data_IF_096814141067
#
_entry.id   IF_096814141067
#
_cell.length_a   1.000
_cell.length_b   1.000
_cell.length_c   1.000
_cell.angle_alpha   90.00
_cell.angle_beta   90.00
_cell.angle_gamma   90.00
#
_symmetry.space_group_name_H-M   'P 1'
#
loop_
_entity.id
_entity.type
_entity.pdbx_description
1 polymer ?
#
# COMPACT_ATOMS: atom_id res chain seq x y z
N UNK A 1 -45.82 -35.00 -49.02
CA UNK A 1 -44.02 -34.78 -49.20
C UNK A 1 -44.44 -33.48 -48.37
N UNK A 2 -44.09 -33.47 -46.57
CA UNK A 2 -43.95 -32.16 -46.19
C UNK A 2 -42.87 -31.81 -45.87
N UNK A 3 -42.24 -30.57 -46.20
CA UNK A 3 -40.96 -29.92 -45.35
C UNK A 3 -41.00 -29.19 -44.34
N UNK A 4 -40.46 -30.03 -43.58
CA UNK A 4 -39.90 -29.32 -42.59
C UNK A 4 -38.71 -28.20 -42.43
N UNK A 5 -39.59 -27.02 -41.94
CA UNK A 5 -38.54 -25.73 -42.17
C UNK A 5 -37.52 -25.86 -40.22
N UNK A 6 -36.41 -26.42 -40.25
CA UNK A 6 -35.71 -26.06 -38.86
C UNK A 6 -35.60 -24.67 -39.01
N UNK A 7 -35.76 -23.81 -38.02
CA UNK A 7 -35.39 -22.39 -37.69
C UNK A 7 -34.62 -22.96 -36.87
N UNK A 8 -32.99 -22.62 -36.94
CA UNK A 8 -31.94 -22.42 -36.14
C UNK A 8 -31.76 -21.43 -35.58
N UNK A 9 -31.98 -21.20 -33.98
CA UNK A 9 -31.72 -19.98 -33.42
C UNK A 9 -30.10 -19.86 -33.17
N UNK A 10 -29.34 -18.71 -33.43
CA UNK A 10 -28.14 -19.07 -32.92
C UNK A 10 -27.86 -18.30 -32.12
N UNK A 11 -27.61 -18.70 -31.14
CA UNK A 11 -27.57 -17.82 -29.49
C UNK A 11 -25.83 -17.28 -29.38
N UNK A 12 -25.94 -15.99 -29.89
CA UNK A 12 -24.61 -15.24 -29.97
C UNK A 12 -24.46 -15.42 -28.34
N UNK A 13 -23.44 -15.33 -27.89
CA UNK A 13 -23.28 -15.02 -26.08
C UNK A 13 -22.49 -14.28 -26.20
N UNK A 14 -22.90 -12.92 -26.07
CA UNK A 14 -21.80 -11.46 -25.70
C UNK A 14 -20.88 -12.26 -24.69
N UNK A 15 -19.83 -12.34 -24.89
CA UNK A 15 -18.95 -12.04 -23.64
C UNK A 15 -18.20 -10.35 -23.53
N UNK A 16 -19.20 -10.39 -22.30
CA UNK A 16 -19.05 -9.00 -21.24
C UNK A 16 -17.63 -9.22 -21.30
N UNK A 17 -16.64 -8.72 -22.29
CA UNK A 17 -15.19 -8.39 -21.66
C UNK A 17 -15.09 -7.69 -20.43
N UNK A 18 -15.05 -8.61 -18.89
CA UNK A 18 -15.12 -7.52 -17.75
C UNK A 18 -13.38 -6.70 -17.31
N UNK A 19 -13.79 -5.57 -17.97
CA UNK A 19 -12.78 -5.01 -17.50
C UNK A 19 -12.01 -4.73 -16.24
N UNK A 20 -11.53 -5.51 -15.77
CA UNK A 20 -11.15 -5.43 -14.59
C UNK A 20 -9.97 -4.08 -14.50
N UNK A 21 -10.39 -2.74 -14.23
CA UNK A 21 -9.60 -1.78 -14.29
C UNK A 21 -8.77 -2.27 -13.01
N UNK A 22 -7.42 -1.95 -13.93
CA UNK A 22 -6.22 -2.02 -13.02
C UNK A 22 -5.84 -1.33 -11.63
N UNK A 23 -5.54 -1.16 -10.29
CA UNK A 23 -5.60 0.06 -9.58
C UNK A 23 -4.23 0.59 -10.14
N UNK A 24 -4.82 1.93 -9.57
CA UNK A 24 -3.86 3.11 -9.76
C UNK A 24 -3.34 2.77 -8.55
N UNK A 25 -1.99 2.85 -8.51
CA UNK A 25 -0.47 2.58 -7.52
C UNK A 25 0.30 4.02 -6.97
N UNK A 26 0.39 4.93 -6.41
CA UNK A 26 1.32 5.91 -6.11
C UNK A 26 2.23 5.04 -4.78
N UNK A 27 3.48 5.29 -5.25
CA UNK A 27 3.95 4.80 -4.19
C UNK A 27 5.43 5.99 -4.05
N UNK A 28 5.71 6.36 -2.71
CA UNK A 28 6.88 7.02 -2.08
C UNK A 28 7.40 6.19 -1.28
N UNK A 29 9.00 6.55 -1.59
CA UNK A 29 9.88 5.75 -1.02
C UNK A 29 11.13 6.51 -0.23
N UNK A 30 11.55 6.30 0.98
CA UNK A 30 12.68 6.98 1.71
C UNK A 30 13.88 5.98 1.55
N UNK A 31 14.94 6.17 1.50
CA UNK A 31 16.00 5.36 2.09
C UNK A 31 17.16 6.33 2.99
N UNK A 32 16.95 5.46 4.13
CA UNK A 32 18.00 6.24 4.91
C UNK A 32 19.86 4.36 5.19
N UNK A 33 20.94 5.23 5.05
CA UNK A 33 21.77 4.25 5.30
C UNK A 33 23.02 4.61 6.75
N UNK A 34 22.80 3.91 7.72
CA UNK A 34 23.86 4.37 8.83
C UNK A 34 24.61 3.06 9.26
N UNK A 35 25.44 3.61 9.82
CA UNK A 35 26.65 2.31 10.07
C UNK A 35 26.15 2.28 11.96
N UNK A 36 26.10 1.19 12.74
CA UNK A 36 26.17 0.72 13.78
C UNK A 36 27.36 1.18 14.22
N UNK A 37 27.36 2.15 15.26
CA UNK A 37 28.34 2.91 15.82
C UNK A 37 28.88 2.44 17.60
N UNK A 38 27.63 1.89 18.52
CA UNK A 38 27.52 1.28 19.70
C UNK A 38 26.21 0.68 19.62
N UNK A 39 26.35 -0.85 20.29
CA UNK A 39 25.32 -2.07 20.53
C UNK A 39 25.64 -1.96 22.38
N UNK A 40 24.07 -1.96 23.18
CA UNK A 40 23.92 -2.39 24.34
C UNK A 40 22.75 -3.67 24.35
N UNK A 41 23.34 -4.80 24.31
CA UNK A 41 23.10 -5.94 24.62
C UNK A 41 22.04 -5.76 25.08
N UNK A 42 22.10 -5.77 26.44
CA UNK A 42 21.19 -5.50 27.95
C UNK A 42 19.57 -4.83 27.31
N UNK A 43 19.87 -3.29 27.20
CA UNK A 43 19.07 -2.47 26.83
C UNK A 43 18.36 -2.80 25.70
N UNK A 44 18.69 -3.57 24.86
CA UNK A 44 18.66 -3.82 23.34
C UNK A 44 18.28 -2.47 22.38
N UNK A 45 19.52 -1.87 22.66
CA UNK A 45 19.66 -0.43 21.75
C UNK A 45 20.57 -0.48 20.74
N UNK A 46 20.54 -0.03 19.88
CA UNK A 46 21.88 0.35 18.74
C UNK A 46 21.94 1.97 18.66
N UNK A 47 22.97 2.61 18.45
CA UNK A 47 23.31 4.15 17.97
C UNK A 47 23.94 3.39 16.67
N UNK A 48 23.27 4.28 16.09
CA UNK A 48 23.81 4.87 14.70
C UNK A 48 24.06 6.05 14.46
N UNK A 49 25.02 5.99 13.10
CA UNK A 49 25.70 6.71 12.28
C UNK A 49 25.23 7.38 11.67
N UNK A 50 23.94 8.33 10.85
CA UNK A 50 24.40 8.64 9.67
C UNK A 50 25.49 9.02 8.36
N UNK A 51 25.61 9.30 7.77
CA UNK A 51 26.62 10.00 6.51
C UNK A 51 26.85 11.21 6.94
N UNK A 52 25.87 12.29 7.46
CA UNK A 52 26.47 13.57 7.95
C UNK A 52 27.00 13.77 9.26
N UNK A 53 27.13 12.13 9.67
CA UNK A 53 27.84 12.36 11.42
C UNK A 53 26.45 12.30 12.79
N UNK A 54 25.06 12.54 12.27
CA UNK A 54 24.27 12.47 13.07
C UNK A 54 24.14 11.08 13.95
N UNK A 55 24.12 10.91 15.36
CA UNK A 55 23.99 9.78 15.97
C UNK A 55 22.39 9.90 16.49
N UNK A 56 21.70 8.75 16.41
CA UNK A 56 20.62 7.84 16.62
C UNK A 56 20.63 6.89 17.46
N UNK A 57 19.41 6.94 18.34
CA UNK A 57 19.33 5.77 19.49
C UNK A 57 18.29 5.11 18.92
N UNK A 58 18.19 3.71 18.74
CA UNK A 58 17.12 2.86 18.23
C UNK A 58 16.88 1.17 19.38
N UNK A 59 15.80 1.90 20.18
CA UNK A 59 15.45 0.30 20.88
C UNK A 59 15.33 -1.11 19.26
N UNK A 60 15.81 -2.32 19.84
CA UNK A 60 15.36 -3.20 18.57
C UNK A 60 14.48 -4.17 19.56
N UNK A 61 13.16 -4.01 19.20
CA UNK A 61 11.85 -4.73 20.35
C UNK A 61 12.50 -6.37 19.57
N UNK A 62 11.56 -7.31 20.70
CA UNK A 62 11.60 -8.81 21.10
C UNK A 62 11.16 -9.29 19.54
N UNK A 63 10.63 -8.80 18.67
CA UNK A 63 10.65 -9.89 17.51
C UNK A 63 11.52 -9.45 16.33
N UNK A 64 12.77 -8.61 17.01
CA UNK A 64 14.20 -8.73 16.29
C UNK A 64 15.19 -9.95 16.53
N UNK A 65 14.85 -11.03 16.26
CA UNK A 65 15.64 -12.28 16.32
C UNK A 65 16.67 -12.27 16.80
N UNK A 66 17.33 -11.79 15.54
CA UNK A 66 18.95 -11.98 15.08
C UNK A 66 19.68 -10.91 16.08
N UNK A 67 19.55 -10.21 16.90
CA UNK A 67 19.64 -8.90 17.22
C UNK A 67 21.14 -9.16 17.99
N UNK A 68 21.62 -10.35 18.77
CA UNK A 68 22.86 -10.55 18.82
C UNK A 68 23.99 -11.09 17.71
N UNK A 69 23.18 -10.67 16.24
CA UNK A 69 24.80 -10.92 15.43
C UNK A 69 25.26 -9.77 14.67
N UNK A 70 24.25 -8.52 15.42
CA UNK A 70 24.48 -7.70 14.78
C UNK A 70 26.17 -6.80 15.39
N UNK A 71 27.03 -5.98 14.96
CA UNK A 71 28.41 -5.63 14.97
C UNK A 71 28.58 -4.07 14.70
N UNK A 72 29.31 -3.49 15.95
CA UNK A 72 29.47 -2.21 15.34
C UNK A 72 30.63 -2.39 14.36
N UNK A 73 30.12 -1.18 13.45
CA UNK A 73 30.41 -1.06 12.13
C UNK A 73 30.03 -1.89 10.71
N UNK A 74 28.91 -2.58 11.08
CA UNK A 74 27.66 -3.33 9.88
C UNK A 74 26.97 -1.42 9.70
N UNK A 75 27.09 -1.74 8.07
CA UNK A 75 26.19 -0.73 7.72
C UNK A 75 24.41 -1.38 7.88
N UNK A 76 23.66 -0.46 8.29
CA UNK A 76 22.36 -0.29 8.28
C UNK A 76 21.76 0.22 7.31
N UNK A 77 20.41 -0.35 6.39
CA UNK A 77 19.75 0.05 5.17
C UNK A 77 18.26 0.13 5.82
N UNK A 78 17.65 1.19 6.21
CA UNK A 78 16.36 1.43 6.76
C UNK A 78 15.53 1.84 5.00
N UNK A 79 14.70 1.26 4.21
CA UNK A 79 13.62 1.46 3.56
C UNK A 79 12.35 1.27 3.79
N UNK A 80 11.76 2.98 3.84
CA UNK A 80 10.62 3.25 4.01
C UNK A 80 9.67 3.47 2.74
N UNK A 81 8.47 2.76 2.74
CA UNK A 81 7.79 2.97 1.48
C UNK A 81 6.48 2.76 2.10
N UNK A 82 5.64 4.14 1.40
CA UNK A 82 3.79 4.20 1.68
C UNK A 82 3.59 4.13 0.18
N UNK A 83 2.50 3.30 -0.19
CA UNK A 83 1.73 3.38 -1.33
C UNK A 83 -0.15 3.21 -1.32
N UNK A 84 -0.40 4.27 -2.07
CA UNK A 84 -1.75 4.15 -2.02
C UNK A 84 -2.13 3.63 -3.48
N UNK A 85 -3.05 2.49 -3.41
CA UNK A 85 -3.62 1.69 -4.63
C UNK A 85 -5.10 2.58 -4.20
N UNK A 86 -5.69 2.72 -5.84
CA UNK A 86 -6.97 2.86 -5.87
C UNK A 86 -7.96 2.15 -7.12
N UNK A 87 -8.85 1.30 -6.81
CA UNK A 87 -10.04 1.02 -7.72
C UNK A 87 -11.04 1.24 -7.77
N UNK A 88 -11.21 1.74 -8.79
CA UNK A 88 -12.74 2.06 -8.98
C UNK A 88 -13.81 0.86 -9.12
N UNK A 89 -15.01 1.00 -8.48
CA UNK A 89 -15.62 -0.09 -7.91
C UNK A 89 -16.98 -0.13 -8.93
N UNK A 90 -17.28 -1.04 -9.56
CA UNK A 90 -18.71 -1.02 -10.40
C UNK A 90 -19.90 -0.69 -9.42
N UNK A 91 -20.90 0.22 -10.22
CA UNK A 91 -21.95 0.20 -9.75
C UNK A 91 -22.82 -1.11 -9.30
N UNK A 92 -22.90 -1.28 -8.07
CA UNK A 92 -23.60 -2.57 -7.35
C UNK A 92 -22.26 -3.33 -6.83
N UNK A 93 -21.32 -3.48 -6.96
CA UNK A 93 -20.52 -4.19 -6.41
C UNK A 93 -20.69 -3.69 -5.14
N UNK A 94 -20.20 -5.01 -4.24
CA UNK A 94 -20.38 -4.88 -2.30
C UNK A 94 -19.29 -3.63 -2.23
N UNK A 95 -19.71 -3.06 -1.09
CA UNK A 95 -17.83 -2.35 -0.68
C UNK A 95 -17.61 -3.04 0.37
N UNK A 96 -16.10 -2.75 -0.34
CA UNK A 96 -15.08 -3.78 0.99
C UNK A 96 -15.15 -3.16 2.03
N UNK A 97 -15.40 -3.80 3.30
CA UNK A 97 -15.83 -3.29 4.59
C UNK A 97 -14.43 -2.59 5.05
N UNK A 98 -13.99 -1.88 5.50
CA UNK A 98 -12.66 -0.98 6.31
C UNK A 98 -12.27 -2.35 7.37
N UNK A 99 -11.26 -2.35 6.67
CA UNK A 99 -9.76 -3.67 7.18
C UNK A 99 -8.36 -2.52 7.69
N UNK A 100 -8.27 -2.64 8.76
CA UNK A 100 -6.83 -2.88 9.10
C UNK A 100 -6.04 -4.39 9.39
N UNK A 101 -5.63 -5.04 8.47
CA UNK A 101 -4.49 -5.99 8.57
C UNK A 101 -3.69 -6.19 9.58
N UNK A 102 -3.08 -6.80 10.42
CA UNK A 102 -2.21 -7.41 11.07
C UNK A 102 -0.98 -6.83 10.18
N UNK A 103 -0.22 -6.35 10.92
CA UNK A 103 1.31 -6.22 10.55
C UNK A 103 1.71 -7.51 10.06
N UNK A 104 2.20 -7.80 8.60
CA UNK A 104 3.04 -9.09 8.36
C UNK A 104 4.71 -9.14 8.20
N UNK A 105 5.11 -9.52 9.09
CA UNK A 105 6.65 -9.46 9.02
C UNK A 105 7.53 -11.00 8.52
N UNK A 106 8.30 -10.34 7.71
CA UNK A 106 8.83 -11.47 7.28
C UNK A 106 10.53 -11.14 7.43
N UNK A 107 11.45 -12.18 7.97
CA UNK A 107 12.67 -11.76 8.65
C UNK A 107 13.35 -12.56 7.38
N UNK A 108 14.15 -12.06 7.28
CA UNK A 108 15.50 -12.28 5.96
C UNK A 108 16.50 -13.97 6.50
N UNK A 109 16.75 -14.66 5.77
CA UNK A 109 17.22 -15.83 6.18
C UNK A 109 18.75 -15.56 5.44
N UNK A 110 19.16 -14.57 5.23
CA UNK A 110 20.87 -14.42 4.65
C UNK A 110 22.04 -14.33 5.75
N UNK A 111 23.08 -14.20 5.29
CA UNK A 111 24.15 -14.36 6.19
C UNK A 111 23.80 -13.20 7.49
N UNK A 112 23.15 -11.90 7.25
CA UNK A 112 23.06 -10.87 8.02
C UNK A 112 22.02 -10.48 8.44
N UNK A 113 21.59 -10.39 9.77
CA UNK A 113 20.29 -10.35 9.74
C UNK A 113 19.47 -9.21 8.80
N UNK A 114 18.22 -9.19 8.12
CA UNK A 114 17.47 -8.50 7.45
C UNK A 114 15.67 -8.97 8.14
N UNK A 115 14.84 -7.98 7.51
CA UNK A 115 13.48 -8.03 7.65
C UNK A 115 12.58 -7.03 6.80
N UNK A 116 11.37 -7.30 6.76
CA UNK A 116 10.49 -6.03 6.37
C UNK A 116 8.92 -6.27 7.87
N UNK A 117 8.57 -5.02 7.97
CA UNK A 117 7.03 -5.37 8.65
C UNK A 117 6.27 -4.37 7.48
N UNK A 118 5.23 -4.73 6.74
CA UNK A 118 4.37 -4.34 6.39
C UNK A 118 3.02 -4.06 7.03
N UNK A 119 2.37 -2.92 6.65
CA UNK A 119 0.68 -3.01 7.28
C UNK A 119 -0.45 -2.53 5.92
N UNK A 120 -1.14 -3.21 6.04
CA UNK A 120 -2.24 -2.47 4.73
C UNK A 120 -3.25 -2.46 5.11
N UNK A 121 -3.50 -0.88 5.37
CA UNK A 121 -5.22 -0.77 5.31
C UNK A 121 -6.21 -0.55 3.87
N UNK A 122 -6.91 -0.91 3.94
CA UNK A 122 -8.22 -1.30 2.90
C UNK A 122 -9.42 -0.53 3.40
N UNK A 123 -10.45 0.40 2.30
CA UNK A 123 -11.27 0.94 3.04
C UNK A 123 -12.29 1.43 1.37
N UNK A 124 -13.39 1.34 1.41
CA UNK A 124 -14.48 2.00 0.39
C UNK A 124 -14.61 3.78 0.66
N UNK A 125 -14.49 4.22 -0.32
CA UNK A 125 -14.91 5.72 0.05
C UNK A 125 -16.02 5.98 -1.10
N UNK A 126 -17.16 6.76 -0.75
CA UNK A 126 -17.81 7.49 -1.81
C UNK A 126 -17.37 8.97 -2.25
N UNK A 127 -17.20 8.90 -3.86
CA UNK A 127 -16.79 10.46 -3.91
C UNK A 127 -18.64 11.12 -4.02
N UNK A 128 -17.89 12.30 -3.07
CA UNK A 128 -19.24 13.41 -3.08
C UNK A 128 -18.98 14.51 -3.81
N UNK A 129 -17.97 15.00 -4.22
CA UNK A 129 -17.44 16.25 -4.75
C UNK A 129 -16.11 16.19 -5.98
N UNK A 130 -15.86 16.69 -6.74
CA UNK A 130 -14.87 17.15 -7.99
C UNK A 130 -14.62 18.07 -8.09
N UNK A 131 -13.53 19.00 -8.15
CA UNK A 131 -13.71 19.85 -8.19
C UNK A 131 -12.47 20.26 -9.46
N UNK A 132 -12.13 20.17 -10.69
CA UNK A 132 -11.77 20.41 -11.49
C UNK A 132 -10.57 21.67 -11.30
N UNK A 133 -11.45 22.54 -11.14
CA UNK A 133 -10.11 23.97 -10.57
C UNK A 133 -9.15 24.00 -10.18
N UNK A 134 -9.58 23.30 -8.76
CA UNK A 134 -8.32 23.09 -7.73
C UNK A 134 -8.20 22.03 -7.34
N UNK A 135 -8.08 21.02 -8.73
CA UNK A 135 -7.95 19.26 -8.31
C UNK A 135 -8.37 18.51 -7.13
N UNK A 136 -9.14 18.87 -6.83
CA UNK A 136 -9.71 18.58 -5.11
C UNK A 136 -10.55 17.52 -5.42
N UNK A 137 -10.52 16.43 -4.24
CA UNK A 137 -11.38 15.16 -4.63
C UNK A 137 -12.22 14.94 -3.31
N UNK A 138 -13.83 15.42 -2.97
CA UNK A 138 -14.38 15.40 -1.41
C UNK A 138 -14.69 13.97 -1.43
N UNK A 139 -14.44 12.88 -0.30
CA UNK A 139 -15.27 11.37 -0.38
C UNK A 139 -16.09 11.29 0.74
N UNK A 140 -16.51 10.15 1.02
CA UNK A 140 -17.43 9.81 2.38
C UNK A 140 -16.87 8.61 2.36
N UNK A 141 -16.29 8.18 3.93
CA UNK A 141 -16.07 6.85 4.41
C UNK A 141 -17.88 6.60 4.91
N UNK A 142 -17.48 5.02 5.18
CA UNK A 142 -18.66 4.29 4.94
C UNK A 142 -19.42 4.99 6.53
N UNK A 143 -18.86 5.07 7.38
CA UNK A 143 -19.10 6.09 9.03
C UNK A 143 -19.34 7.23 8.90
N UNK A 144 -19.89 7.47 7.66
CA UNK A 144 -20.11 8.77 6.85
C UNK A 144 -19.22 10.09 7.37
N UNK A 145 -17.78 9.89 7.51
CA UNK A 145 -16.88 11.17 7.90
C UNK A 145 -16.58 11.44 6.21
N UNK A 146 -16.77 12.69 6.17
CA UNK A 146 -16.02 13.20 4.92
C UNK A 146 -14.71 14.40 4.91
N UNK A 147 -13.94 14.13 4.22
CA UNK A 147 -12.68 14.41 3.96
C UNK A 147 -12.71 14.75 2.37
N UNK A 148 -11.80 16.01 2.48
CA UNK A 148 -10.96 16.38 0.86
C UNK A 148 -9.77 16.95 1.02
N UNK A 149 -8.90 16.61 0.04
CA UNK A 149 -7.83 16.99 -0.29
C UNK A 149 -7.57 16.96 -1.78
N UNK A 150 -6.16 17.63 -2.02
CA UNK A 150 -5.66 17.97 -3.32
C UNK A 150 -5.25 16.56 -4.15
N UNK A 151 -5.73 16.57 -5.53
CA UNK A 151 -4.89 15.61 -6.36
C UNK A 151 -4.25 16.66 -7.20
N UNK A 152 -2.82 15.73 -6.67
CA UNK A 152 -1.85 16.37 -7.77
C UNK A 152 -1.67 15.66 -9.17
N UNK A 153 -2.57 14.59 -9.61
CA UNK A 153 -2.64 14.24 -11.18
C UNK A 153 -4.10 14.18 -11.14
N UNK A 154 -4.21 15.00 -12.03
CA UNK A 154 -5.15 15.55 -12.67
C UNK A 154 -5.82 14.34 -13.50
N UNK A 155 -5.22 13.34 -14.01
CA UNK A 155 -5.34 12.25 -14.87
C UNK A 155 -6.50 11.28 -13.85
N UNK A 156 -6.12 11.40 -13.09
CA UNK A 156 -6.98 10.57 -11.63
C UNK A 156 -8.27 10.53 -11.78
N UNK A 157 -8.59 11.97 -12.03
CA UNK A 157 -9.62 12.57 -12.07
C UNK A 157 -10.93 12.21 -13.63
N UNK A 158 -10.32 11.98 -14.09
CA UNK A 158 -11.26 11.98 -15.58
C UNK A 158 -11.97 10.60 -15.82
N UNK A 159 -11.67 9.88 -15.21
CA UNK A 159 -12.55 8.61 -15.07
C UNK A 159 -13.43 8.51 -13.57
N UNK A 160 -13.40 9.59 -12.68
CA UNK A 160 -14.18 9.03 -11.62
C UNK A 160 -15.09 10.50 -11.32
N UNK A 161 -16.37 10.02 -10.80
CA UNK A 161 -17.55 10.98 -11.01
C UNK A 161 -18.07 11.32 -9.45
N UNK A 162 -18.91 11.82 -8.94
CA UNK A 162 -19.84 12.15 -7.74
C UNK A 162 -20.55 10.68 -7.62
N UNK A 163 -20.69 10.19 -6.77
CA UNK A 163 -21.24 9.00 -6.43
C UNK A 163 -20.45 7.71 -6.78
N UNK A 164 -19.57 7.45 -7.48
CA UNK A 164 -18.79 6.46 -7.60
C UNK A 164 -17.74 5.98 -6.36
N UNK A 165 -18.17 4.83 -6.22
CA UNK A 165 -17.37 4.30 -4.92
C UNK A 165 -15.94 3.75 -5.69
N UNK A 166 -15.03 3.91 -4.68
CA UNK A 166 -13.41 3.78 -4.80
C UNK A 166 -12.88 3.34 -3.57
N UNK A 167 -12.28 2.02 -4.25
CA UNK A 167 -11.87 1.24 -3.05
C UNK A 167 -10.00 1.85 -2.87
N UNK A 168 -9.92 2.01 -1.78
CA UNK A 168 -8.54 2.29 -1.35
C UNK A 168 -7.93 1.20 -0.72
N UNK A 169 -6.48 1.03 -0.62
CA UNK A 169 -5.67 0.45 -0.32
C UNK A 169 -4.17 0.95 0.05
N UNK A 170 -4.22 1.55 1.15
CA UNK A 170 -2.70 2.05 2.10
C UNK A 170 -2.04 1.09 2.33
N UNK A 171 -0.81 1.10 1.67
CA UNK A 171 0.15 0.14 2.51
C UNK A 171 1.59 0.99 2.64
N UNK A 172 2.15 0.44 4.06
CA UNK A 172 3.34 1.05 4.42
C UNK A 172 4.41 -0.18 4.62
N UNK A 173 5.45 -0.16 4.45
CA UNK A 173 6.24 -0.99 4.38
C UNK A 173 8.01 -0.39 4.47
N UNK A 174 8.28 -1.09 5.85
CA UNK A 174 9.38 -0.65 6.41
C UNK A 174 10.48 -1.70 6.07
N UNK A 175 11.55 -2.20 5.80
CA UNK A 175 12.62 -2.91 5.70
C UNK A 175 13.83 -2.64 5.80
N UNK A 176 14.15 -3.57 6.74
CA UNK A 176 15.50 -3.15 7.62
C UNK A 176 16.94 -4.46 7.27
N UNK A 177 18.04 -3.84 6.26
CA UNK A 177 18.71 -4.81 5.85
C UNK A 177 20.03 -4.33 6.19
N UNK A 178 20.93 -5.36 7.14
CA UNK A 178 22.58 -5.19 7.51
C UNK A 178 23.64 -5.77 6.39
N UNK A 179 24.34 -5.16 6.42
CA UNK A 179 25.28 -5.62 5.41
C UNK A 179 26.86 -5.79 6.34
#
# INVERSE_FOLDING_TARGET
MKRALAVAVGLTALSIAAYAQNPVTKTATITHKAKIEAIDHDDRTVTLKDKDGNLEVLYAGPEIKRFDELKVGDEVTFKYSESVALRLRKPGDPAVAASSGEPAIVRGTGAKPSGSVTRQETATVLIKAIDPKTPALTVQTEDGRTMSFKVEDKGLLKNVKAGDRVEVTYTIALLIDVQ
#
